data_IF_514249347273
#
_entry.id   IF_514249347273
#
_cell.length_a   1.000
_cell.length_b   1.000
_cell.length_c   1.000
_cell.angle_alpha   90.00
_cell.angle_beta   90.00
_cell.angle_gamma   90.00
#
_symmetry.space_group_name_H-M   'P 1'
#
loop_
_entity.id
_entity.type
_entity.pdbx_description
1 polymer ?
#
# COMPACT_ATOMS: atom_id res chain seq x y z
N UNK A 1 -52.19 -27.73 -12.08
CA UNK A 1 -51.10 -28.01 -12.45
C UNK A 1 -49.40 -27.30 -12.03
N UNK A 2 -48.68 -28.86 -11.25
CA UNK A 2 -48.19 -29.08 -12.12
C UNK A 2 -46.57 -28.37 -12.02
N UNK A 3 -45.77 -28.63 -10.79
CA UNK A 3 -44.41 -30.03 -10.70
C UNK A 3 -42.95 -28.71 -11.36
N UNK A 4 -42.33 -28.74 -10.27
CA UNK A 4 -40.78 -29.00 -10.33
C UNK A 4 -40.13 -29.17 -11.53
N UNK A 5 -38.72 -28.82 -11.43
CA UNK A 5 -37.66 -29.17 -11.53
C UNK A 5 -36.15 -28.41 -13.05
N UNK A 6 -35.56 -28.08 -12.69
CA UNK A 6 -34.35 -28.17 -13.69
C UNK A 6 -34.08 -28.22 -15.17
N UNK A 7 -33.37 -26.90 -15.41
CA UNK A 7 -32.57 -27.45 -16.91
C UNK A 7 -31.07 -27.14 -16.49
N UNK A 8 -30.21 -27.29 -15.49
CA UNK A 8 -29.10 -27.87 -15.51
C UNK A 8 -28.54 -28.60 -16.78
N UNK A 9 -28.86 -27.77 -18.18
CA UNK A 9 -28.20 -28.12 -19.44
C UNK A 9 -26.95 -27.26 -20.46
N UNK A 10 -26.45 -26.49 -20.32
CA UNK A 10 -25.88 -25.78 -20.98
C UNK A 10 -24.29 -26.11 -20.19
N UNK A 11 -23.93 -27.00 -19.62
CA UNK A 11 -22.62 -27.51 -19.34
C UNK A 11 -21.90 -27.98 -21.18
N UNK A 12 -20.80 -27.84 -21.70
CA UNK A 12 -20.05 -28.34 -22.66
C UNK A 12 -19.49 -27.50 -23.64
N UNK A 13 -18.47 -27.36 -23.37
CA UNK A 13 -17.13 -26.69 -24.02
C UNK A 13 -17.20 -25.08 -24.24
N UNK A 14 -16.38 -24.99 -22.70
CA UNK A 14 -15.23 -24.16 -22.37
C UNK A 14 -14.35 -24.51 -21.17
N UNK A 15 -14.01 -25.88 -20.70
CA UNK A 15 -12.98 -26.15 -20.14
C UNK A 15 -11.97 -25.52 -19.96
N UNK A 16 -10.89 -25.62 -18.94
CA UNK A 16 -10.37 -25.81 -17.80
C UNK A 16 -9.60 -25.47 -17.13
N UNK A 17 -9.34 -25.99 -15.24
CA UNK A 17 -8.05 -25.27 -14.95
C UNK A 17 -8.46 -24.59 -13.88
N UNK A 18 -9.39 -24.82 -12.93
CA UNK A 18 -9.23 -26.05 -11.70
C UNK A 18 -8.92 -25.32 -10.60
N UNK A 19 -9.98 -24.92 -9.60
CA UNK A 19 -9.66 -25.15 -8.58
C UNK A 19 -10.60 -26.14 -7.92
N UNK A 20 -10.02 -26.90 -6.37
CA UNK A 20 -10.58 -27.66 -5.79
C UNK A 20 -10.33 -29.45 -5.94
N UNK A 21 -9.28 -29.74 -4.92
CA UNK A 21 -9.19 -30.85 -4.27
C UNK A 21 -8.95 -32.26 -4.26
N UNK A 22 -7.68 -33.07 -3.75
CA UNK A 22 -8.15 -34.34 -3.36
C UNK A 22 -7.42 -34.13 -1.95
N UNK A 23 -8.30 -34.49 -0.75
CA UNK A 23 -7.38 -35.19 0.51
C UNK A 23 -7.38 -36.87 0.52
N UNK A 24 -6.17 -37.12 0.77
CA UNK A 24 -5.93 -38.23 0.94
C UNK A 24 -5.97 -39.48 -0.14
N UNK A 25 -4.24 -39.62 -0.11
CA UNK A 25 -4.12 -41.33 0.15
C UNK A 25 -2.79 -41.41 0.55
N UNK A 26 -2.56 -42.03 1.68
CA UNK A 26 -1.13 -42.85 2.34
C UNK A 26 -0.92 -44.03 0.68
N UNK A 27 0.39 -43.54 0.40
CA UNK A 27 0.93 -44.56 0.08
C UNK A 27 2.10 -43.72 -0.14
N UNK A 28 3.74 -45.07 0.30
CA UNK A 28 4.84 -44.27 0.85
C UNK A 28 5.56 -44.24 -0.18
N UNK A 29 6.32 -43.03 -0.52
CA UNK A 29 7.08 -42.30 -1.52
C UNK A 29 8.66 -42.23 -0.60
N UNK A 30 9.12 -42.94 -1.09
CA UNK A 30 10.80 -43.04 -0.76
C UNK A 30 11.03 -41.98 0.08
N UNK A 31 12.36 -41.64 0.92
CA UNK A 31 12.58 -40.67 1.40
C UNK A 31 13.70 -40.13 0.31
N UNK A 32 13.84 -40.11 -0.77
CA UNK A 32 14.50 -39.60 -1.83
C UNK A 32 14.87 -38.16 -0.96
N UNK A 33 16.36 -37.95 -0.63
CA UNK A 33 17.23 -36.75 -0.32
C UNK A 33 16.76 -35.34 -0.67
N UNK A 34 15.82 -34.49 -0.02
CA UNK A 34 15.97 -32.92 -0.18
C UNK A 34 17.00 -32.70 -1.10
N UNK A 35 17.33 -31.87 -2.14
CA UNK A 35 17.88 -31.63 -2.55
C UNK A 35 18.50 -30.39 -1.59
N UNK A 36 18.98 -29.97 -1.25
CA UNK A 36 19.90 -29.31 -0.14
C UNK A 36 18.80 -27.56 -0.62
N UNK A 37 18.51 -27.29 0.48
CA UNK A 37 18.50 -25.68 0.16
C UNK A 37 19.01 -25.14 -0.47
N UNK A 38 18.91 -24.37 -1.84
CA UNK A 38 19.86 -23.29 -2.34
C UNK A 38 20.31 -22.34 -1.24
N UNK A 39 21.58 -22.31 -1.32
CA UNK A 39 22.01 -21.30 -0.77
C UNK A 39 21.51 -19.75 -0.76
N UNK A 40 21.37 -19.07 0.30
CA UNK A 40 20.72 -17.63 0.10
C UNK A 40 22.19 -17.15 -0.43
N UNK A 41 22.97 -17.24 -1.38
CA UNK A 41 24.25 -16.85 -1.77
C UNK A 41 23.73 -15.81 -3.18
N UNK A 42 22.43 -15.79 -3.31
CA UNK A 42 21.83 -14.60 -4.34
C UNK A 42 21.12 -13.72 -3.95
N UNK A 43 21.15 -13.16 -2.91
CA UNK A 43 21.30 -12.02 -2.44
C UNK A 43 21.13 -11.08 -2.99
N UNK A 44 20.66 -10.52 -4.25
CA UNK A 44 20.64 -9.14 -5.07
C UNK A 44 21.55 -8.01 -4.33
N UNK A 45 22.86 -8.44 -4.55
CA UNK A 45 23.72 -6.94 -3.93
C UNK A 45 23.23 -5.46 -3.19
N UNK A 46 23.22 -5.24 -2.26
CA UNK A 46 22.83 -4.12 -1.11
C UNK A 46 22.76 -3.34 -2.18
N UNK A 47 23.71 -3.08 -3.25
CA UNK A 47 24.08 -1.96 -3.73
C UNK A 47 22.65 -1.76 -5.14
N UNK A 48 22.56 -3.22 -6.20
CA UNK A 48 21.81 -3.34 -6.83
C UNK A 48 19.86 -2.95 -6.26
N UNK A 49 19.69 -3.70 -5.20
CA UNK A 49 18.79 -3.49 -4.11
C UNK A 49 18.20 -2.12 -4.54
N UNK A 50 19.15 -1.26 -3.82
CA UNK A 50 19.41 0.19 -3.56
C UNK A 50 18.65 1.78 -5.17
N UNK A 51 19.75 0.75 -5.81
CA UNK A 51 18.90 1.38 -7.36
C UNK A 51 17.70 0.91 -7.83
N UNK A 52 17.16 0.02 -7.86
CA UNK A 52 15.82 -0.49 -8.14
C UNK A 52 15.06 -0.11 -6.80
N UNK A 53 15.25 0.40 -5.45
CA UNK A 53 14.34 1.12 -4.90
C UNK A 53 14.41 2.74 -5.42
N UNK A 54 15.67 3.50 -6.05
CA UNK A 54 15.87 4.33 -6.97
C UNK A 54 14.95 4.66 -7.96
N UNK A 55 15.08 4.10 -8.52
CA UNK A 55 14.17 3.81 -10.34
C UNK A 55 12.91 3.57 -9.86
N UNK A 56 12.53 2.94 -9.22
CA UNK A 56 10.75 2.86 -8.53
C UNK A 56 10.49 4.53 -8.03
N UNK A 57 11.33 5.02 -7.29
CA UNK A 57 11.07 6.31 -6.74
C UNK A 57 11.02 7.48 -7.74
N UNK A 58 11.67 7.28 -8.77
CA UNK A 58 11.87 8.11 -9.86
C UNK A 58 10.77 8.01 -11.17
N UNK A 59 10.34 6.81 -11.21
CA UNK A 59 8.97 6.05 -11.95
C UNK A 59 7.64 6.57 -11.20
N UNK A 60 7.76 6.24 -9.92
CA UNK A 60 6.66 7.05 -9.44
C UNK A 60 5.99 8.50 -9.07
N UNK A 61 7.49 8.80 -9.23
CA UNK A 61 7.30 10.55 -9.67
C UNK A 61 6.80 11.27 -10.76
N UNK A 62 7.00 10.80 -11.64
CA UNK A 62 6.94 10.77 -13.19
C UNK A 62 5.24 10.38 -13.06
N UNK A 63 5.04 9.54 -12.44
CA UNK A 63 3.45 9.26 -12.89
C UNK A 63 2.61 9.56 -12.15
N UNK A 64 3.11 10.51 -10.61
CA UNK A 64 2.53 11.31 -10.44
C UNK A 64 2.06 12.68 -10.38
N UNK A 65 3.21 12.79 -11.11
CA UNK A 65 3.76 14.56 -11.94
C UNK A 65 2.46 14.13 -13.41
N UNK A 66 2.38 13.23 -14.30
CA UNK A 66 1.48 13.11 -15.21
C UNK A 66 0.11 13.14 -14.59
N UNK A 67 -0.04 12.27 -14.15
CA UNK A 67 -1.82 12.38 -13.45
C UNK A 67 -1.78 13.62 -12.35
N UNK A 68 -1.04 14.25 -11.89
CA UNK A 68 -1.31 15.61 -11.54
C UNK A 68 -1.76 16.69 -12.99
N UNK A 69 -1.24 16.80 -13.65
CA UNK A 69 -1.23 17.76 -15.15
C UNK A 69 -2.09 16.98 -15.93
N UNK A 70 -2.73 15.64 -16.03
CA UNK A 70 -4.18 15.29 -16.24
C UNK A 70 -5.39 15.69 -15.96
N UNK A 71 -5.58 15.38 -13.96
CA UNK A 71 -5.95 16.42 -13.08
C UNK A 71 -6.53 17.85 -13.27
N UNK A 72 -5.42 18.94 -13.67
CA UNK A 72 -5.42 19.94 -13.85
C UNK A 72 -6.20 20.26 -15.20
N UNK A 73 -5.83 19.37 -16.05
CA UNK A 73 -6.51 19.51 -17.58
C UNK A 73 -7.94 19.12 -17.68
N UNK A 74 -8.74 18.67 -16.21
CA UNK A 74 -9.76 18.23 -16.19
C UNK A 74 -10.28 16.81 -16.70
N UNK A 75 -9.37 16.28 -17.71
CA UNK A 75 -9.50 14.97 -17.53
C UNK A 75 -9.58 13.88 -16.84
N UNK A 76 -9.21 13.69 -15.76
CA UNK A 76 -9.06 12.43 -14.41
C UNK A 76 -9.37 13.19 -13.08
N UNK A 77 -9.94 12.37 -12.69
CA UNK A 77 -10.46 12.71 -11.36
C UNK A 77 -9.40 12.77 -9.91
N UNK A 78 -9.25 13.64 -9.53
CA UNK A 78 -8.25 14.18 -8.13
C UNK A 78 -8.00 13.32 -7.15
N UNK A 79 -8.66 11.98 -7.00
CA UNK A 79 -8.48 11.25 -6.11
C UNK A 79 -7.85 10.13 -7.37
N UNK A 80 -7.55 10.23 -8.53
CA UNK A 80 -6.38 9.53 -9.37
C UNK A 80 -5.02 9.75 -8.97
N UNK A 81 -4.51 11.33 -8.88
CA UNK A 81 -3.71 11.98 -8.61
C UNK A 81 -3.14 11.91 -6.73
N UNK A 82 -4.02 11.67 -6.62
CA UNK A 82 -3.98 11.54 -4.81
C UNK A 82 -3.32 10.42 -4.61
N UNK A 83 -3.95 8.87 -5.09
CA UNK A 83 -3.31 8.05 -4.59
C UNK A 83 -1.89 7.69 -5.40
N UNK A 84 -1.41 8.10 -6.40
CA UNK A 84 -0.35 7.88 -7.34
C UNK A 84 0.82 9.10 -6.35
N UNK A 85 0.58 9.96 -6.15
CA UNK A 85 1.16 11.18 -4.70
C UNK A 85 1.69 10.22 -3.77
N UNK A 86 0.41 9.66 -2.94
CA UNK A 86 0.56 9.23 -1.93
C UNK A 86 1.48 7.78 -2.18
N UNK A 87 1.44 6.91 -3.32
CA UNK A 87 2.65 6.16 -3.35
C UNK A 87 4.02 6.15 -4.00
N UNK A 88 4.39 7.66 -4.36
CA UNK A 88 5.30 8.40 -4.98
C UNK A 88 6.48 8.86 -3.35
N UNK A 89 5.01 9.22 -2.46
CA UNK A 89 5.87 10.07 -0.99
C UNK A 89 5.85 8.44 0.07
N UNK A 90 5.69 7.46 -0.02
CA UNK A 90 5.19 5.92 0.39
C UNK A 90 7.12 5.66 0.11
N UNK A 91 7.04 5.77 -1.71
CA UNK A 91 8.52 5.06 -2.34
C UNK A 91 9.81 5.93 -1.51
N UNK A 92 9.15 7.03 -1.42
CA UNK A 92 10.19 8.43 -1.19
C UNK A 92 10.93 7.70 0.87
N UNK A 93 9.57 7.73 1.44
CA UNK A 93 10.16 7.48 2.74
C UNK A 93 10.49 6.49 2.91
N UNK A 94 10.25 5.29 2.50
CA UNK A 94 11.19 3.82 2.18
C UNK A 94 12.23 3.53 1.97
N UNK A 95 12.50 4.46 0.79
CA UNK A 95 14.42 4.70 0.23
C UNK A 95 14.92 5.39 1.22
N UNK A 96 14.40 6.50 2.02
CA UNK A 96 15.25 7.19 3.16
C UNK A 96 15.75 6.33 4.47
N UNK A 97 14.36 5.17 4.47
CA UNK A 97 14.58 4.11 5.47
C UNK A 97 15.75 3.01 5.31
N UNK A 98 15.71 3.08 4.06
CA UNK A 98 17.01 2.32 3.45
C UNK A 98 18.40 2.78 3.33
N UNK A 99 18.24 3.95 2.75
CA UNK A 99 19.67 4.39 2.94
C UNK A 99 20.14 4.76 4.45
N UNK A 100 19.46 5.19 5.36
CA UNK A 100 19.73 5.46 6.74
C UNK A 100 20.23 3.83 7.39
N UNK A 101 19.59 3.17 7.42
CA UNK A 101 19.06 1.88 8.45
C UNK A 101 19.66 0.32 7.57
N UNK A 102 19.85 0.66 6.49
CA UNK A 102 20.08 -0.96 5.60
C UNK A 102 19.14 -1.79 5.53
N UNK A 103 17.90 -1.70 6.29
CA UNK A 103 17.04 -2.40 6.29
C UNK A 103 15.51 -1.26 5.61
N UNK A 104 14.61 -2.15 4.78
CA UNK A 104 13.40 -1.34 4.76
C UNK A 104 12.21 -2.10 5.85
N UNK A 105 12.36 -0.93 6.65
CA UNK A 105 11.92 -0.55 7.28
C UNK A 105 10.39 -1.09 7.54
N UNK A 106 9.53 -2.48 8.46
CA UNK A 106 8.01 -2.25 8.25
C UNK A 106 7.56 -0.85 8.60
N UNK A 107 5.85 -0.44 8.17
CA UNK A 107 5.29 0.70 8.85
C UNK A 107 5.68 1.11 9.71
N UNK A 108 6.23 2.53 9.53
CA UNK A 108 6.90 3.03 11.09
C UNK A 108 5.60 4.33 11.39
N UNK A 109 5.79 5.22 12.24
CA UNK A 109 5.37 5.76 13.00
C UNK A 109 4.72 7.12 11.90
N UNK A 110 5.96 7.70 10.90
CA UNK A 110 5.52 8.60 9.89
C UNK A 110 4.96 8.11 8.47
N UNK A 111 5.01 6.56 8.49
CA UNK A 111 4.16 5.94 7.32
C UNK A 111 2.63 5.65 7.77
N UNK A 112 2.33 5.92 9.10
CA UNK A 112 1.39 5.64 9.62
C UNK A 112 0.46 6.51 9.45
N UNK A 113 0.92 7.95 10.22
CA UNK A 113 0.63 8.90 9.99
C UNK A 113 0.22 9.99 8.72
N UNK A 114 1.04 9.36 7.22
CA UNK A 114 0.65 9.75 6.15
C UNK A 114 -0.69 8.88 5.74
N UNK A 115 -0.40 7.56 5.72
CA UNK A 115 -1.29 6.90 5.43
C UNK A 115 -2.82 7.35 6.02
N UNK A 116 -2.83 7.31 7.44
CA UNK A 116 -4.13 8.26 7.46
C UNK A 116 -4.63 9.08 7.27
N UNK A 117 -3.64 10.11 7.17
CA UNK A 117 -4.15 11.50 6.64
C UNK A 117 -4.58 11.26 4.96
N UNK A 118 -4.14 10.73 4.35
CA UNK A 118 -4.06 10.14 3.00
C UNK A 118 -5.87 9.33 3.07
N UNK A 119 -6.34 7.99 3.82
CA UNK A 119 -7.13 7.71 3.93
C UNK A 119 -8.43 8.41 4.45
N UNK A 120 -8.40 9.17 4.99
CA UNK A 120 -9.01 10.40 5.69
C UNK A 120 -9.60 11.33 4.75
N UNK A 121 -8.41 11.71 3.67
CA UNK A 121 -9.01 12.63 2.41
C UNK A 121 -9.72 11.71 1.29
N UNK A 122 -9.08 10.45 0.94
CA UNK A 122 -9.94 9.80 0.25
C UNK A 122 -11.18 9.88 0.11
N UNK A 123 -11.67 9.67 1.71
CA UNK A 123 -12.82 8.91 2.34
C UNK A 123 -13.98 9.73 2.38
N UNK A 124 -12.94 11.36 2.69
CA UNK A 124 -14.52 12.64 2.72
C UNK A 124 -14.75 12.93 1.23
N UNK A 125 -13.82 13.26 0.29
CA UNK A 125 -13.75 13.00 -0.73
C UNK A 125 -15.25 12.00 -1.44
N UNK A 126 -15.45 10.63 -1.24
CA UNK A 126 -15.76 9.84 -1.59
C UNK A 126 -16.79 10.04 -1.09
N UNK A 127 -17.32 10.60 0.43
CA UNK A 127 -18.29 10.69 0.86
C UNK A 127 -19.31 11.61 0.01
N UNK A 128 -18.50 12.80 -0.34
CA UNK A 128 -18.97 13.81 -1.01
C UNK A 128 -19.56 13.72 -2.10
N UNK A 129 -18.91 12.55 -3.05
CA UNK A 129 -19.61 12.26 -4.34
C UNK A 129 -20.32 11.11 -4.41
N UNK A 130 -20.67 10.61 -3.18
CA UNK A 130 -21.46 9.34 -3.04
C UNK A 130 -22.83 10.26 -2.92
N UNK A 131 -22.78 11.52 -1.75
CA UNK A 131 -23.72 11.83 -1.51
C UNK A 131 -24.27 13.13 -2.72
N UNK A 132 -23.52 13.52 -3.31
CA UNK A 132 -23.89 13.82 -4.95
C UNK A 132 -24.73 12.61 -6.12
N UNK A 133 -24.38 11.52 -5.57
CA UNK A 133 -24.70 10.60 -6.53
C UNK A 133 -23.74 10.31 -7.57
N UNK A 134 -22.37 10.53 -7.43
CA UNK A 134 -21.23 10.55 -8.22
C UNK A 134 -20.28 9.24 -7.81
N UNK A 135 -20.72 8.30 -7.25
CA UNK A 135 -19.48 7.24 -6.72
C UNK A 135 -21.00 5.86 -5.63
N UNK A 136 -20.71 4.94 -6.09
CA UNK A 136 -21.24 3.61 -5.56
C UNK A 136 -21.39 3.76 -3.80
N UNK A 137 -22.50 3.21 -3.47
CA UNK A 137 -22.17 3.16 -1.80
C UNK A 137 -20.99 1.79 -1.47
N UNK A 138 -21.04 0.77 -2.36
CA UNK A 138 -19.74 -0.41 -1.71
C UNK A 138 -18.28 1.12 -2.26
N UNK A 139 -17.88 2.11 -3.08
CA UNK A 139 -16.71 2.77 -3.17
C UNK A 139 -16.33 2.91 -2.01
N UNK A 140 -17.72 4.42 -1.78
CA UNK A 140 -17.19 4.96 -0.34
C UNK A 140 -17.23 3.83 1.06
N UNK A 141 -17.91 2.81 1.11
CA UNK A 141 -17.68 2.02 2.02
C UNK A 141 -16.54 1.43 2.24
N UNK A 142 -15.99 0.91 0.98
CA UNK A 142 -14.36 0.64 1.01
C UNK A 142 -13.31 1.48 1.76
N UNK A 143 -13.37 3.11 1.33
CA UNK A 143 -12.83 3.82 1.49
C UNK A 143 -13.00 3.86 2.93
N UNK A 144 -13.73 4.46 3.68
CA UNK A 144 -14.25 4.37 5.25
C UNK A 144 -13.37 2.79 5.92
N UNK A 145 -13.68 2.06 5.43
CA UNK A 145 -12.71 0.58 5.78
C UNK A 145 -11.10 0.80 5.92
N UNK A 146 -10.86 1.10 4.83
CA UNK A 146 -9.26 1.60 4.49
C UNK A 146 -9.35 2.85 5.64
N UNK A 147 -9.70 4.21 5.51
CA UNK A 147 -9.44 4.98 6.78
C UNK A 147 -9.46 4.06 7.95
N UNK A 148 -10.42 3.16 8.63
CA UNK A 148 -10.37 2.37 9.34
C UNK A 148 -9.49 1.70 10.25
N UNK A 149 -8.28 0.88 9.21
CA UNK A 149 -7.66 0.33 9.38
C UNK A 149 -6.13 1.37 9.38
N UNK A 150 -6.18 2.39 8.88
CA UNK A 150 -5.22 3.09 9.01
C UNK A 150 -5.15 4.26 10.59
N UNK A 151 -6.64 4.56 10.74
CA UNK A 151 -6.11 4.62 12.20
C UNK A 151 -6.21 3.38 13.36
N UNK A 152 -6.49 2.33 13.05
CA UNK A 152 -6.10 1.12 13.24
C UNK A 152 -4.12 1.21 13.49
N UNK A 153 -3.80 1.37 12.22
CA UNK A 153 -2.29 1.52 12.41
C UNK A 153 -1.66 2.52 12.97
N UNK A 154 -2.17 3.65 13.19
CA UNK A 154 -1.61 4.87 13.56
C UNK A 154 -2.20 4.44 15.27
N UNK A 155 -2.73 3.87 15.71
CA UNK A 155 -3.35 3.87 17.00
C UNK A 155 -1.88 2.74 17.69
N UNK A 156 -1.63 2.10 16.78
CA UNK A 156 -0.23 0.77 17.21
C UNK A 156 0.69 1.49 17.55
N UNK A 157 0.77 2.73 16.41
CA UNK A 157 2.13 3.42 16.66
C UNK A 157 2.07 4.83 17.86
N UNK A 158 0.66 4.72 18.32
CA UNK A 158 0.54 5.99 19.28
C UNK A 158 1.53 6.27 20.56
N UNK A 159 1.73 4.93 21.44
CA UNK A 159 3.10 5.03 22.14
C UNK A 159 4.43 5.71 22.19
N UNK A 160 5.05 4.93 20.14
CA UNK A 160 5.98 5.94 19.90
C UNK A 160 6.21 7.00 19.67
N UNK A 161 4.83 7.41 19.09
CA UNK A 161 4.88 9.17 18.75
C UNK A 161 4.74 10.15 20.07
N UNK A 162 4.09 9.39 21.10
CA UNK A 162 3.77 10.36 22.25
C UNK A 162 4.85 10.32 22.87
N UNK A 163 5.98 9.51 22.88
CA UNK A 163 6.90 8.98 23.79
C UNK A 163 8.50 9.78 23.21
N UNK A 164 8.64 10.17 21.82
CA UNK A 164 9.11 10.79 21.11
C UNK A 164 8.62 12.10 20.93
N UNK A 165 9.34 13.61 21.77
CA UNK A 165 8.86 15.25 21.41
C UNK A 165 9.93 15.43 19.91
N UNK A 166 10.78 14.90 19.72
CA UNK A 166 11.35 14.83 18.18
C UNK A 166 10.42 14.89 17.38
N UNK A 167 10.47 13.57 16.84
CA UNK A 167 9.17 13.02 15.96
C UNK A 167 8.19 13.62 16.15
N UNK A 168 7.70 13.92 16.89
CA UNK A 168 6.61 15.05 17.27
C UNK A 168 6.52 16.40 16.45
N UNK A 169 7.88 17.14 16.51
CA UNK A 169 8.21 18.49 16.38
C UNK A 169 8.26 18.39 14.54
N UNK A 170 9.29 17.73 14.30
CA UNK A 170 9.62 17.19 12.65
C UNK A 170 8.18 16.74 11.75
N UNK A 171 7.33 15.93 12.49
CA UNK A 171 5.82 15.48 12.10
C UNK A 171 4.91 17.10 11.54
N UNK A 172 5.20 18.62 12.16
CA UNK A 172 4.54 19.08 12.16
C UNK A 172 4.79 19.11 10.36
N UNK A 173 5.35 18.63 9.25
CA UNK A 173 5.58 18.81 7.51
C UNK A 173 4.67 17.89 7.64
N UNK A 174 3.86 17.05 8.01
CA UNK A 174 3.10 16.16 7.92
C UNK A 174 1.20 17.00 8.06
N UNK A 175 1.26 18.27 8.71
CA UNK A 175 -0.06 18.53 9.14
C UNK A 175 -1.08 18.91 8.14
N UNK A 176 -0.42 19.52 6.99
CA UNK A 176 -1.39 19.37 5.88
C UNK A 176 -1.02 18.48 4.61
N UNK A 177 -0.91 17.12 4.92
CA UNK A 177 -0.49 15.95 4.17
C UNK A 177 -2.07 15.57 4.26
N UNK A 178 -2.78 14.82 2.94
CA UNK A 178 -1.56 14.82 1.45
C UNK A 178 -1.64 16.63 0.50
N UNK A 179 -2.23 17.01 0.89
CA UNK A 179 -2.19 18.39 0.09
C UNK A 179 -1.04 19.27 0.01
N UNK A 180 0.28 18.80 0.90
CA UNK A 180 1.47 19.54 1.09
C UNK A 180 2.11 18.08 1.13
N UNK A 181 2.90 17.97 -0.32
CA UNK A 181 4.09 16.80 0.57
C UNK A 181 5.60 16.95 0.80
N UNK A 182 5.90 16.01 1.93
CA UNK A 182 7.08 16.57 2.43
C UNK A 182 8.62 16.45 1.82
N UNK A 183 8.93 17.45 1.80
CA UNK A 183 10.84 17.82 0.92
C UNK A 183 11.58 16.53 1.28
N UNK A 184 12.62 16.14 0.53
CA UNK A 184 13.21 15.21 0.99
C UNK A 184 14.11 15.34 2.26
N UNK A 185 14.09 16.77 2.54
CA UNK A 185 14.83 16.98 4.01
C UNK A 185 13.78 16.98 5.04
N UNK A 186 12.79 16.96 5.08
CA UNK A 186 11.70 16.51 5.78
C UNK A 186 11.63 15.20 6.10
N UNK A 187 11.46 14.53 4.68
CA UNK A 187 11.35 12.74 5.01
C UNK A 187 12.87 12.44 5.46
N UNK A 188 13.91 12.71 5.21
CA UNK A 188 15.36 12.26 6.21
C UNK A 188 15.03 12.69 7.62
N UNK A 189 14.42 13.83 7.93
CA UNK A 189 14.43 14.26 9.52
C UNK A 189 13.30 12.97 9.83
N UNK A 190 11.99 12.91 9.12
CA UNK A 190 10.88 11.82 9.95
C UNK A 190 11.33 10.49 10.43
N UNK A 191 12.53 9.97 9.14
CA UNK A 191 13.36 8.50 9.21
C UNK A 191 14.43 8.71 10.34
N UNK A 192 14.99 9.91 10.28
CA UNK A 192 16.10 10.05 11.63
C UNK A 192 15.06 9.90 12.75
N UNK A 193 14.20 11.07 13.18
CA UNK A 193 13.42 10.54 14.45
C UNK A 193 12.97 9.99 14.59
N UNK A 194 12.38 8.71 13.74
CA UNK A 194 12.03 7.38 13.93
C UNK A 194 13.48 6.14 14.52
N UNK A 195 14.76 6.71 14.44
CA UNK A 195 15.53 5.95 14.59
C UNK A 195 15.91 6.00 16.24
N UNK A 196 15.12 7.01 16.75
CA UNK A 196 15.16 7.17 18.20
C UNK A 196 14.43 6.47 18.92
N UNK A 197 13.70 5.47 18.35
CA UNK A 197 12.94 4.43 18.79
C UNK A 197 13.79 3.47 19.52
#
# INVERSE_FOLDING_TARGET
>A
MEVFMSFEKWSGMILLGAAVAILTSCSAVSVEKRPRQTDCSDMVSSNVYMKLRQERVKLLGLQAAELENQCKAGVDHPCKFLNARFAYDQARLRLAHLQMNGTSVSAGPAEAVMEEKFRREVSRQLKEEYEAGNTSFEKYMQARLALNQAELNLARQEYRIISNPEFQKVAECLKNYPQKSPSDEEIKALVAAEKAF
#
